data_IF_382096089468
#
_entry.id   IF_382096089468
#
_cell.length_a   1.000
_cell.length_b   1.000
_cell.length_c   1.000
_cell.angle_alpha   90.00
_cell.angle_beta   90.00
_cell.angle_gamma   90.00
#
_symmetry.space_group_name_H-M   'P 1'
#
loop_
_entity.id
_entity.type
_entity.pdbx_description
1 polymer ?
#
# COMPACT_ATOMS: atom_id res chain seq x y z
N UNK A 1 -4.89 6.38 12.89
CA UNK A 1 -4.24 5.54 12.22
C UNK A 1 -4.38 6.01 10.35
N UNK A 2 -3.81 5.89 9.88
CA UNK A 2 -3.19 6.31 8.68
C UNK A 2 -2.91 5.35 7.46
N UNK A 3 -3.59 4.59 6.90
CA UNK A 3 -3.51 3.33 5.93
C UNK A 3 -3.28 3.98 4.26
N UNK A 4 -3.14 3.03 3.76
CA UNK A 4 -2.95 3.48 2.17
C UNK A 4 -4.41 4.45 1.26
N UNK A 5 -5.69 3.64 2.11
CA UNK A 5 -6.80 4.60 1.55
C UNK A 5 -6.94 5.95 2.19
N UNK A 6 -6.32 6.01 3.52
CA UNK A 6 -6.23 7.24 4.19
C UNK A 6 -5.58 8.24 3.25
N UNK A 7 -4.45 7.88 3.32
CA UNK A 7 -3.32 8.30 1.97
C UNK A 7 -4.21 8.74 0.52
N UNK A 8 -5.10 8.24 0.16
CA UNK A 8 -5.67 8.26 -1.41
C UNK A 8 -6.72 9.28 -1.00
N UNK A 9 -7.53 9.11 0.04
CA UNK A 9 -8.20 9.88 -0.14
C UNK A 9 -8.27 11.55 0.80
N UNK A 10 -6.91 11.93 1.31
CA UNK A 10 -6.48 12.36 1.69
C UNK A 10 -5.96 13.21 0.34
N UNK A 11 -4.73 13.18 -0.44
CA UNK A 11 -4.61 13.25 -1.57
C UNK A 11 -5.73 13.77 -2.93
N UNK A 12 -6.65 12.96 -2.91
CA UNK A 12 -8.14 13.11 -3.77
C UNK A 12 -8.70 14.34 -3.33
N UNK A 13 -8.99 14.52 -2.06
CA UNK A 13 -9.13 16.16 -1.26
C UNK A 13 -8.48 16.96 -1.79
N UNK A 14 -7.45 16.87 -2.21
CA UNK A 14 -6.32 18.43 -2.06
C UNK A 14 -6.55 18.34 -3.91
N UNK A 15 -7.13 17.81 -5.02
CA UNK A 15 -7.54 17.98 -6.34
C UNK A 15 -8.53 18.44 -6.78
N UNK A 16 -8.60 18.73 -8.07
CA UNK A 16 -9.50 19.29 -8.14
C UNK A 16 -11.16 19.14 -8.50
N UNK A 17 -10.84 17.36 -8.96
CA UNK A 17 -11.21 16.50 -9.56
C UNK A 17 -11.32 15.21 -8.80
N UNK A 18 -11.07 15.46 -7.77
CA UNK A 18 -10.71 14.78 -6.65
C UNK A 18 -11.89 12.93 -7.03
N UNK A 19 -10.87 11.82 -7.01
CA UNK A 19 -11.54 10.67 -6.73
C UNK A 19 -10.56 9.41 -5.98
N UNK A 20 -11.06 8.27 -5.64
CA UNK A 20 -10.51 7.24 -4.98
C UNK A 20 -11.09 5.92 -6.01
N UNK A 21 -10.48 5.18 -6.45
CA UNK A 21 -10.90 3.64 -7.12
C UNK A 21 -10.09 2.41 -6.70
N UNK A 22 -10.70 1.43 -6.03
CA UNK A 22 -10.34 0.35 -5.44
C UNK A 22 -10.38 -1.02 -6.65
N UNK A 23 -9.52 -1.29 -7.37
CA UNK A 23 -9.37 -2.72 -7.73
C UNK A 23 -9.58 -3.73 -7.16
N UNK A 24 -9.40 -4.88 -7.19
CA UNK A 24 -9.00 -6.28 -6.69
C UNK A 24 -8.79 -7.71 -7.80
N UNK A 25 -7.93 -8.00 -7.96
CA UNK A 25 -7.53 -8.95 -8.48
C UNK A 25 -7.22 -10.29 -7.70
N UNK A 26 -6.86 -11.35 -8.32
CA UNK A 26 -6.61 -12.91 -7.90
C UNK A 26 -5.91 -13.91 -9.07
N UNK A 27 -4.82 -13.82 -9.38
CA UNK A 27 -4.34 -14.06 -10.01
C UNK A 27 -2.87 -15.26 -9.72
N UNK A 28 -2.10 -16.63 -10.30
CA UNK A 28 -1.26 -17.29 -10.12
C UNK A 28 -1.16 -17.60 -8.39
N UNK A 29 -2.34 -17.48 -7.52
CA UNK A 29 -2.04 -17.98 -6.27
C UNK A 29 -2.08 -15.92 -5.19
N UNK A 30 -1.97 -14.85 -6.39
CA UNK A 30 -1.62 -13.53 -5.52
C UNK A 30 -2.99 -13.22 -5.60
N UNK A 31 -3.03 -12.39 -3.91
CA UNK A 31 -4.41 -11.63 -4.47
C UNK A 31 -3.85 -10.40 -4.33
N UNK A 32 -4.38 -9.47 -5.34
CA UNK A 32 -3.85 -8.32 -5.70
C UNK A 32 -5.03 -6.96 -5.09
N UNK A 33 -4.42 -5.76 -4.38
CA UNK A 33 -5.48 -5.01 -4.14
C UNK A 33 -4.30 -3.43 -4.87
N UNK A 34 -5.14 -2.70 -5.95
CA UNK A 34 -4.80 -1.91 -6.72
C UNK A 34 -5.88 -0.42 -6.17
N UNK A 35 -4.77 0.40 -5.58
CA UNK A 35 -5.98 2.22 -5.28
C UNK A 35 -5.00 2.68 -5.84
N UNK A 36 -6.30 3.51 -6.35
CA UNK A 36 -5.60 4.68 -7.82
C UNK A 36 -6.38 5.70 -7.13
N UNK A 37 -5.82 7.12 -6.43
CA UNK A 37 -6.08 7.84 -6.87
C UNK A 37 -5.37 9.09 -7.15
N UNK A 38 -6.88 10.06 -7.47
CA UNK A 38 -6.02 11.55 -8.15
C UNK A 38 -5.23 12.04 -6.80
N UNK A 39 -4.38 13.25 -7.53
CA UNK A 39 -3.26 13.63 -6.79
C UNK A 39 -2.41 14.79 -7.87
N UNK A 40 -3.01 15.63 -7.61
CA UNK A 40 -2.88 16.99 -8.01
C UNK A 40 -1.44 17.37 -7.54
N UNK A 41 -0.61 17.14 -6.97
CA UNK A 41 0.67 17.70 -6.64
C UNK A 41 1.66 16.35 -6.50
N UNK A 42 2.12 16.02 -7.64
CA UNK A 42 3.01 15.00 -7.78
C UNK A 42 4.04 14.48 -6.06
N UNK A 43 4.00 13.44 -5.99
CA UNK A 43 4.81 12.60 -4.64
C UNK A 43 6.09 12.69 -5.46
N UNK A 44 7.11 13.14 -4.14
CA UNK A 44 8.42 13.40 -3.97
C UNK A 44 8.86 11.38 -3.65
N UNK A 45 9.92 11.37 -4.46
CA UNK A 45 10.77 9.80 -4.14
C UNK A 45 11.93 10.25 -3.87
N UNK A 46 12.85 9.43 -3.05
CA UNK A 46 14.19 9.49 -2.58
C UNK A 46 14.85 8.97 -3.73
N UNK A 47 15.93 9.43 -3.84
CA UNK A 47 17.28 8.24 -4.92
C UNK A 47 16.98 6.98 -5.09
N UNK A 48 16.58 6.12 -3.59
CA UNK A 48 16.35 4.63 -3.83
C UNK A 48 14.49 4.07 -4.20
N UNK A 49 14.37 5.32 -4.91
CA UNK A 49 12.57 5.08 -5.77
C UNK A 49 11.43 4.91 -4.19
N UNK A 50 12.03 5.21 -2.96
CA UNK A 50 10.86 4.92 -2.01
C UNK A 50 9.94 6.37 -1.87
N UNK A 51 9.26 6.59 -1.76
CA UNK A 51 8.34 7.72 -1.56
C UNK A 51 8.81 8.68 -0.08
N UNK A 52 8.94 9.25 -0.22
CA UNK A 52 9.27 10.59 0.66
C UNK A 52 7.79 10.94 1.45
N UNK A 53 7.49 11.04 3.00
CA UNK A 53 6.36 11.05 3.54
C UNK A 53 6.59 12.39 3.63
N UNK A 54 5.56 13.08 2.97
CA UNK A 54 4.95 15.05 2.67
C UNK A 54 4.79 15.27 4.39
N UNK A 55 4.37 14.50 5.06
CA UNK A 55 3.35 14.76 6.56
C UNK A 55 4.44 15.32 7.10
N UNK A 56 4.34 16.99 7.50
CA UNK A 56 4.92 17.76 8.30
C UNK A 56 4.98 16.63 9.89
N UNK A 57 4.71 15.79 10.52
CA UNK A 57 4.93 15.36 11.54
C UNK A 57 5.12 13.72 11.59
N UNK A 58 6.65 13.18 11.70
CA UNK A 58 7.04 12.05 11.90
C UNK A 58 6.29 11.01 12.46
N UNK A 59 6.50 11.46 14.06
CA UNK A 59 6.18 11.52 15.28
C UNK A 59 4.76 11.42 15.57
N UNK A 60 3.51 11.75 15.19
CA UNK A 60 2.37 11.07 15.08
C UNK A 60 1.60 10.89 13.64
N UNK A 61 2.31 10.84 12.63
CA UNK A 61 1.22 10.33 11.16
C UNK A 61 2.41 9.73 10.22
N UNK A 62 3.57 9.70 10.32
CA UNK A 62 4.49 8.75 8.80
C UNK A 62 4.38 7.28 8.82
N UNK A 63 3.46 6.25 9.64
CA UNK A 63 3.19 5.36 9.32
C UNK A 63 2.91 4.30 8.36
N UNK A 64 1.90 5.50 7.53
CA UNK A 64 0.74 4.53 6.98
C UNK A 64 1.60 3.39 5.72
N UNK A 65 2.56 3.81 4.50
CA UNK A 65 3.39 2.83 4.18
C UNK A 65 4.12 2.23 4.80
N UNK A 66 4.90 2.20 5.87
CA UNK A 66 5.63 1.78 6.61
C UNK A 66 4.98 0.43 7.90
N UNK A 67 3.67 0.71 8.12
CA UNK A 67 2.79 -0.41 8.53
C UNK A 67 2.52 -1.51 7.68
N UNK A 68 1.78 -0.72 6.44
CA UNK A 68 1.80 -1.64 5.24
C UNK A 68 2.70 -2.95 4.83
N UNK A 69 4.26 -2.21 4.63
CA UNK A 69 5.18 -3.02 4.44
C UNK A 69 5.27 -3.80 5.62
N UNK A 70 5.42 -3.32 6.95
CA UNK A 70 5.24 -4.67 8.10
C UNK A 70 3.99 -5.30 7.83
N UNK A 71 3.07 -5.16 7.74
CA UNK A 71 1.94 -6.28 7.19
C UNK A 71 2.16 -7.01 6.19
N UNK A 72 2.52 -6.71 5.38
CA UNK A 72 3.44 -7.73 4.16
C UNK A 72 3.96 -8.71 4.43
N UNK A 73 4.98 -8.78 5.10
CA UNK A 73 6.28 -9.32 5.50
C UNK A 73 5.49 -10.45 6.07
N UNK A 74 4.42 -10.47 6.84
CA UNK A 74 3.84 -11.74 7.48
C UNK A 74 2.73 -12.34 6.29
N UNK A 75 2.94 -12.27 5.11
CA UNK A 75 2.08 -13.24 3.86
C UNK A 75 3.02 -12.73 2.50
N UNK A 76 4.55 -12.81 2.88
CA UNK A 76 5.19 -12.50 1.87
C UNK A 76 4.74 -11.83 0.63
N UNK A 77 4.39 -10.71 0.95
CA UNK A 77 3.35 -9.57 0.38
C UNK A 77 4.52 -8.66 -0.10
N UNK A 78 4.06 -8.05 -1.58
CA UNK A 78 5.01 -6.66 -1.76
C UNK A 78 4.01 -5.39 -2.58
N UNK A 79 4.90 -4.17 -2.21
CA UNK A 79 3.90 -2.99 -2.76
C UNK A 79 4.58 -2.21 -3.80
N UNK A 80 3.97 -2.10 -4.51
CA UNK A 80 4.45 -0.83 -5.53
C UNK A 80 3.97 -0.02 -5.57
N UNK A 81 4.30 1.45 -5.61
CA UNK A 81 4.14 2.93 -5.83
C UNK A 81 4.40 3.24 -7.09
N UNK A 82 3.24 4.09 -7.63
CA UNK A 82 3.93 4.63 -9.00
C UNK A 82 2.90 5.59 -8.82
N UNK A 83 3.31 6.91 -9.83
CA UNK A 83 2.73 8.32 -9.96
C UNK A 83 2.74 8.67 -11.69
N UNK A 84 1.79 8.48 -12.50
CA UNK A 84 1.78 9.16 -13.96
C UNK A 84 1.45 10.52 -13.48
N UNK A 85 1.95 11.27 -13.93
CA UNK A 85 2.24 12.78 -14.24
C UNK A 85 1.26 13.23 -15.20
N UNK A 86 0.74 12.71 -16.03
CA UNK A 86 -0.24 12.99 -17.40
C UNK A 86 -1.64 12.83 -17.23
N UNK A 87 -1.82 11.52 -15.91
CA UNK A 87 -3.20 11.70 -15.66
C UNK A 87 -3.45 11.87 -14.31
N UNK A 88 -2.36 12.30 -13.66
CA UNK A 88 -2.11 13.01 -12.46
C UNK A 88 -2.33 12.32 -11.25
N UNK A 89 -2.40 10.96 -11.12
CA UNK A 89 -3.19 9.22 -10.77
C UNK A 89 -2.04 8.98 -9.63
N UNK A 90 -1.89 8.87 -8.81
CA UNK A 90 -1.05 7.99 -7.47
C UNK A 90 -2.12 6.37 -7.63
N UNK A 91 -0.90 5.23 -7.64
CA UNK A 91 -1.53 4.09 -7.92
C UNK A 91 -0.49 3.03 -6.57
N UNK A 92 -1.15 2.74 -5.58
CA UNK A 92 -0.51 1.52 -4.56
C UNK A 92 -1.13 0.46 -5.10
N UNK A 93 -0.26 -0.58 -5.89
CA UNK A 93 -0.64 -1.97 -5.99
C UNK A 93 0.30 -3.06 -4.67
N UNK A 94 -1.12 -3.62 -4.13
CA UNK A 94 -0.20 -4.54 -2.83
C UNK A 94 -0.50 -5.82 -3.66
N UNK A 95 0.31 -6.70 -3.29
CA UNK A 95 0.31 -7.79 -3.69
C UNK A 95 0.46 -9.04 -2.44
N UNK A 96 -0.35 -9.57 -2.44
CA UNK A 96 -0.28 -11.05 -0.78
C UNK A 96 -0.31 -12.38 -1.40
N UNK A 97 0.74 -13.64 -1.01
CA UNK A 97 0.45 -14.81 -1.65
C UNK A 97 -0.48 -15.06 -0.75
N UNK A 98 -1.82 -15.27 -1.20
CA UNK A 98 -3.14 -16.08 -0.68
C UNK A 98 -2.41 -17.73 -0.14
N UNK A 99 -1.28 -18.13 -0.35
CA UNK A 99 -0.99 -19.63 -0.26
C UNK A 99 -0.53 -18.94 1.41
N UNK A 100 -0.34 -18.34 1.47
CA UNK A 100 0.33 -17.46 3.54
C UNK A 100 -0.41 -17.01 4.26
N UNK A 101 -0.50 -17.99 4.88
CA UNK A 101 -1.53 -17.23 6.13
C UNK A 101 -0.96 -17.31 7.41
N UNK A 102 -0.31 -16.38 8.08
CA UNK A 102 0.26 -16.40 9.19
C UNK A 102 -0.42 -17.59 10.43
N UNK A 103 -1.90 -17.83 10.03
CA UNK A 103 -2.36 -19.01 11.16
C UNK A 103 -1.80 -20.45 10.81
N UNK A 104 -1.24 -20.31 9.60
CA UNK A 104 -0.83 -22.01 8.95
C UNK A 104 0.53 -22.74 9.57
N UNK A 105 1.52 -21.73 10.19
CA UNK A 105 2.69 -22.11 11.00
C UNK A 105 2.66 -22.75 12.23
N UNK A 106 1.68 -22.28 12.67
CA UNK A 106 1.40 -22.91 14.24
C UNK A 106 0.64 -24.23 14.21
N UNK A 107 0.00 -24.84 13.09
CA UNK A 107 -0.21 -26.40 13.06
C UNK A 107 0.83 -26.92 13.18
N UNK A 108 2.35 -27.59 12.48
CA UNK A 108 3.60 -28.12 12.31
C UNK A 108 4.10 -28.21 13.90
N UNK A 109 3.61 -27.41 14.83
CA UNK A 109 4.65 -27.85 16.07
C UNK A 109 3.71 -28.44 16.85
N UNK A 110 2.60 -28.67 16.81
CA UNK A 110 2.02 -29.82 17.64
C UNK A 110 1.62 -31.19 17.09
N UNK A 111 1.81 -31.35 16.48
CA UNK A 111 2.01 -32.69 15.56
C UNK A 111 3.35 -33.47 15.93
N UNK A 112 3.99 -32.81 16.69
CA UNK A 112 5.67 -33.60 17.10
C UNK A 112 5.87 -33.75 18.54
N UNK A 113 5.01 -34.35 19.02
CA UNK A 113 5.14 -34.61 20.51
C UNK A 113 3.68 -35.87 21.17
#
# INVERSE_FOLDING_TARGET
MNNLFDNAVEAAKKSGNGYVSIATNYRNNFSIIVITNSCGTPPEFNSSGELKTTKENPKLHGFGIKSVKNALKKYDGDLSLEYDGESGEFIATVMLDARISPDSENKNQIAKQ
#
